data_IF_880352778142
#
_entry.id   IF_880352778142
#
_cell.length_a   1.000
_cell.length_b   1.000
_cell.length_c   1.000
_cell.angle_alpha   90.00
_cell.angle_beta   90.00
_cell.angle_gamma   90.00
#
_symmetry.space_group_name_H-M   'P 1'
#
loop_
_entity.id
_entity.type
_entity.pdbx_description
1 polymer ?
#
# COMPACT_ATOMS: atom_id res chain seq x y z
N UNK A 1 -14.98 -30.94 -20.79
CA UNK A 1 -14.43 -30.81 -19.29
C UNK A 1 -13.42 -29.98 -18.72
N UNK A 2 -14.04 -28.91 -18.25
CA UNK A 2 -13.31 -27.82 -17.23
C UNK A 2 -13.12 -28.53 -16.81
N UNK A 3 -11.15 -28.36 -16.52
CA UNK A 3 -10.69 -29.04 -15.21
C UNK A 3 -10.56 -28.41 -14.24
N UNK A 4 -11.17 -28.81 -12.73
CA UNK A 4 -11.66 -27.94 -11.74
C UNK A 4 -9.58 -27.48 -11.77
N UNK A 5 -9.36 -25.95 -11.90
CA UNK A 5 -8.50 -25.72 -11.09
C UNK A 5 -8.10 -26.03 -9.88
N UNK A 6 -6.98 -26.75 -9.54
CA UNK A 6 -6.77 -26.91 -7.79
C UNK A 6 -6.68 -25.53 -7.32
N UNK A 7 -7.68 -25.08 -6.47
CA UNK A 7 -7.47 -23.81 -5.66
C UNK A 7 -5.43 -23.86 -4.69
N UNK A 8 -5.54 -22.17 -4.77
CA UNK A 8 -4.15 -22.04 -3.92
C UNK A 8 -4.53 -22.46 -1.93
N UNK A 9 -3.58 -23.51 -1.95
CA UNK A 9 -4.27 -23.49 -0.49
C UNK A 9 -3.33 -22.94 0.46
N UNK A 10 -4.06 -21.95 1.14
CA UNK A 10 -3.53 -21.60 2.00
C UNK A 10 -3.66 -21.99 3.54
N UNK A 11 -2.70 -21.83 4.33
CA UNK A 11 -2.16 -22.85 5.18
C UNK A 11 -2.07 -21.25 6.68
N UNK A 12 -3.64 -21.52 7.28
CA UNK A 12 -2.93 -20.58 8.59
C UNK A 12 -3.30 -21.12 10.19
N UNK A 13 -2.38 -20.94 10.72
CA UNK A 13 -2.10 -20.76 12.04
C UNK A 13 -1.63 -19.90 12.96
N UNK A 14 -1.64 -19.32 14.22
CA UNK A 14 -1.66 -18.64 15.28
C UNK A 14 -0.23 -19.37 15.67
N UNK A 15 0.85 -18.57 16.03
CA UNK A 15 2.10 -20.01 16.96
C UNK A 15 2.03 -19.27 18.74
N UNK A 16 2.71 -20.12 19.32
CA UNK A 16 2.78 -19.61 20.35
C UNK A 16 2.85 -18.23 20.97
N UNK A 17 3.93 -17.18 20.48
CA UNK A 17 3.88 -15.92 21.07
C UNK A 17 3.31 -15.10 20.14
N UNK A 18 1.58 -15.84 19.51
CA UNK A 18 0.62 -14.74 19.09
C UNK A 18 0.76 -14.43 17.47
N UNK A 19 2.14 -14.81 16.96
CA UNK A 19 2.05 -14.28 15.63
C UNK A 19 1.08 -15.16 14.87
N UNK A 20 0.78 -14.57 13.63
CA UNK A 20 -0.13 -15.16 12.67
C UNK A 20 0.22 -15.35 11.68
N UNK A 21 0.31 -16.79 11.03
CA UNK A 21 1.11 -17.30 9.96
C UNK A 21 0.35 -17.67 8.75
N UNK A 22 0.57 -17.33 7.68
CA UNK A 22 0.21 -17.99 6.44
C UNK A 22 0.76 -18.32 5.28
N UNK A 23 1.00 -19.53 5.13
CA UNK A 23 1.71 -20.19 4.10
C UNK A 23 1.18 -20.74 3.08
N UNK A 24 1.92 -20.13 1.34
CA UNK A 24 1.20 -20.92 0.35
C UNK A 24 2.64 -21.72 0.11
N UNK A 25 2.70 -23.43 -0.08
CA UNK A 25 3.52 -24.27 -0.34
C UNK A 25 4.09 -24.13 -2.01
N UNK A 26 5.20 -23.04 -2.19
CA UNK A 26 5.27 -23.42 -4.44
C UNK A 26 6.30 -23.77 -4.31
N UNK A 27 6.69 -25.63 -4.46
CA UNK A 27 8.00 -25.77 -4.31
C UNK A 27 8.65 -26.14 -5.63
N UNK A 28 7.92 -25.34 -7.11
CA UNK A 28 9.01 -25.23 -7.86
C UNK A 28 10.13 -24.65 -8.29
N UNK A 29 10.51 -24.13 -7.17
CA UNK A 29 12.31 -23.08 -7.03
C UNK A 29 12.44 -23.31 -5.98
N UNK A 30 13.72 -23.53 -5.36
CA UNK A 30 14.23 -23.67 -3.79
C UNK A 30 14.79 -22.63 -3.59
N UNK A 31 13.66 -21.81 -3.54
CA UNK A 31 13.52 -20.18 -2.38
C UNK A 31 12.32 -19.97 -2.24
N UNK A 32 12.23 -18.98 -0.77
CA UNK A 32 11.30 -18.68 -0.22
C UNK A 32 11.25 -17.22 -0.10
N UNK A 33 10.11 -16.61 -0.26
CA UNK A 33 9.43 -15.34 -0.27
C UNK A 33 8.96 -14.91 1.18
N UNK A 34 9.12 -13.96 2.06
CA UNK A 34 8.62 -13.83 3.33
C UNK A 34 8.34 -12.03 3.36
N UNK A 35 6.94 -12.19 4.05
CA UNK A 35 6.47 -10.57 4.29
C UNK A 35 6.36 -10.80 5.93
N UNK A 36 6.81 -9.67 6.84
CA UNK A 36 6.11 -9.76 7.83
C UNK A 36 5.31 -8.06 8.01
N UNK A 37 3.87 -8.46 8.34
CA UNK A 37 3.52 -6.85 8.67
C UNK A 37 3.28 -6.47 10.27
N UNK A 38 3.24 -5.66 10.58
CA UNK A 38 2.93 -5.09 11.70
C UNK A 38 2.20 -3.63 11.74
N UNK A 39 0.93 -3.48 12.68
CA UNK A 39 0.47 -2.50 12.98
C UNK A 39 1.58 -1.20 13.46
N UNK A 40 2.08 -0.50 12.38
CA UNK A 40 3.52 0.18 12.46
C UNK A 40 3.42 1.57 11.19
N UNK A 41 2.07 1.91 10.56
CA UNK A 41 2.14 2.43 9.54
C UNK A 41 2.27 4.23 9.65
N UNK A 42 2.26 5.03 9.24
CA UNK A 42 1.76 6.48 8.97
C UNK A 42 0.73 7.02 10.20
N UNK A 43 -0.50 6.25 9.81
CA UNK A 43 -1.19 6.66 10.99
C UNK A 43 -1.08 6.37 12.25
N UNK A 44 -0.22 5.63 12.64
CA UNK A 44 0.46 5.70 13.95
C UNK A 44 1.53 6.68 14.51
N UNK A 45 1.85 7.44 13.77
CA UNK A 45 2.45 8.57 13.56
C UNK A 45 2.05 9.92 14.65
N UNK A 46 2.60 10.24 15.44
CA UNK A 46 1.92 11.78 16.13
C UNK A 46 1.87 12.67 15.95
N UNK A 47 0.90 13.49 16.15
CA UNK A 47 0.73 14.97 15.13
C UNK A 47 2.12 15.56 15.54
N UNK A 48 2.23 16.35 14.44
CA UNK A 48 3.59 16.75 14.29
C UNK A 48 5.07 16.22 13.83
N UNK A 49 4.75 14.70 14.23
CA UNK A 49 5.82 13.99 13.75
C UNK A 49 5.30 12.86 12.67
N UNK A 50 5.00 13.16 11.55
CA UNK A 50 4.48 12.48 10.68
C UNK A 50 6.04 12.18 9.79
N UNK A 51 5.91 10.66 9.37
CA UNK A 51 7.44 10.49 8.95
C UNK A 51 8.05 9.66 9.96
N UNK A 52 7.64 9.50 11.35
CA UNK A 52 8.22 9.08 11.98
C UNK A 52 8.55 7.00 12.04
N UNK A 53 7.06 6.16 11.41
CA UNK A 53 7.09 5.18 11.24
C UNK A 53 8.21 4.90 9.84
N UNK A 54 7.93 5.96 8.58
CA UNK A 54 8.81 5.42 7.44
C UNK A 54 10.39 5.64 7.97
N UNK A 55 10.59 7.14 8.78
CA UNK A 55 12.01 7.02 9.47
C UNK A 55 12.64 5.77 10.51
N UNK A 56 11.76 5.31 11.16
CA UNK A 56 11.92 3.91 11.64
C UNK A 56 12.27 2.62 11.17
N UNK A 57 11.34 2.52 10.26
CA UNK A 57 11.63 1.37 9.12
C UNK A 57 12.93 1.88 8.35
N UNK A 58 13.29 3.08 7.37
CA UNK A 58 14.64 2.64 7.11
C UNK A 58 15.89 2.79 8.49
N UNK A 59 16.02 3.26 8.86
CA UNK A 59 16.59 3.38 10.27
C UNK A 59 17.12 1.27 10.60
N UNK A 60 16.04 0.87 10.48
CA UNK A 60 16.40 -0.50 10.97
C UNK A 60 17.20 -0.93 10.28
N UNK A 61 17.18 -0.90 8.56
CA UNK A 61 17.97 -1.42 7.29
C UNK A 61 19.81 -0.76 7.86
N UNK A 62 19.95 0.35 9.05
CA UNK A 62 21.07 1.25 8.90
C UNK A 62 22.08 0.73 9.93
N UNK A 63 22.19 -0.60 10.33
CA UNK A 63 23.11 -1.26 11.38
C UNK A 63 22.49 -2.09 12.63
N UNK A 64 23.11 -2.91 13.09
CA UNK A 64 22.80 -3.70 14.12
C UNK A 64 23.94 -3.64 15.60
N UNK A 65 23.03 -3.44 16.30
CA UNK A 65 23.69 -3.56 17.81
C UNK A 65 23.92 -4.65 17.92
N UNK A 66 25.26 -4.93 18.92
CA UNK A 66 25.70 -6.12 19.66
C UNK A 66 24.74 -7.03 20.42
N UNK A 67 24.41 -8.04 20.40
CA UNK A 67 24.05 -9.09 21.01
C UNK A 67 24.59 -9.96 21.40
N UNK A 68 24.68 -10.17 22.85
CA UNK A 68 26.00 -11.34 23.43
C UNK A 68 26.72 -11.52 22.79
N UNK A 69 27.48 -12.40 22.28
CA UNK A 69 28.72 -12.93 21.38
C UNK A 69 28.38 -12.75 20.08
N UNK A 70 27.30 -11.79 19.66
CA UNK A 70 27.10 -11.32 17.64
C UNK A 70 27.75 -9.79 17.74
N UNK A 71 28.42 -9.74 16.91
CA UNK A 71 28.91 -7.87 16.90
C UNK A 71 27.68 -6.97 16.38
N UNK A 72 28.51 -6.25 16.89
CA UNK A 72 27.51 -4.55 16.13
C UNK A 72 27.96 -4.73 14.44
N UNK A 73 26.86 -4.58 13.61
CA UNK A 73 27.25 -4.23 12.00
C UNK A 73 26.66 -2.91 11.78
N UNK A 74 28.01 -2.11 11.02
CA UNK A 74 27.42 -0.80 10.35
C UNK A 74 26.71 -0.88 9.29
N UNK A 75 26.55 -0.07 8.42
CA UNK A 75 25.48 -0.18 7.50
C UNK A 75 26.46 -1.34 6.29
N UNK A 76 27.33 -0.43 5.87
CA UNK A 76 28.69 -1.59 4.83
C UNK A 76 28.38 -2.86 5.78
N UNK A 77 28.82 -3.80 6.25
CA UNK A 77 28.49 -4.83 6.91
C UNK A 77 27.42 -5.34 7.11
N UNK A 78 25.94 -4.97 7.08
CA UNK A 78 25.17 -5.42 6.79
C UNK A 78 24.96 -5.42 5.67
N UNK A 79 24.98 -4.64 4.60
CA UNK A 79 25.09 -4.81 3.00
C UNK A 79 26.21 -5.88 2.59
N UNK A 80 26.82 -5.94 2.95
CA UNK A 80 28.28 -7.29 2.29
C UNK A 80 27.02 -8.48 2.85
N UNK A 81 27.09 -8.54 3.86
CA UNK A 81 25.85 -10.02 5.01
C UNK A 81 24.87 -10.53 4.05
N UNK A 82 24.21 -9.50 3.57
CA UNK A 82 22.94 -9.93 2.43
C UNK A 82 23.73 -10.10 1.19
N UNK A 83 24.83 -9.44 0.72
CA UNK A 83 25.11 -9.75 -0.60
C UNK A 83 25.81 -11.09 -0.47
N UNK A 84 26.44 -11.68 0.29
CA UNK A 84 27.23 -12.61 0.94
C UNK A 84 26.09 -14.07 0.49
N UNK A 85 25.24 -14.01 1.44
CA UNK A 85 24.14 -14.77 1.38
C UNK A 85 23.36 -14.97 0.42
N UNK A 86 23.60 -14.24 -1.05
CA UNK A 86 22.06 -14.26 -1.79
C UNK A 86 21.01 -13.65 -1.83
N UNK A 87 20.94 -13.14 -0.36
CA UNK A 87 19.65 -12.76 0.15
C UNK A 87 19.40 -11.34 0.04
N UNK A 88 18.08 -11.29 0.19
CA UNK A 88 17.32 -9.53 0.02
C UNK A 88 16.49 -9.50 1.06
N UNK A 89 16.60 -8.00 1.59
CA UNK A 89 15.91 -7.76 2.81
C UNK A 89 15.32 -6.68 2.60
N UNK A 90 14.19 -5.89 3.30
CA UNK A 90 14.19 -4.70 3.08
C UNK A 90 12.65 -4.17 4.44
N UNK A 91 12.98 -3.15 4.34
CA UNK A 91 11.50 -2.61 5.49
C UNK A 91 11.21 -1.19 5.36
N UNK A 92 9.82 -1.27 5.01
CA UNK A 92 9.21 -0.19 4.74
C UNK A 92 7.93 0.10 5.62
N UNK A 93 7.39 1.43 5.31
CA UNK A 93 6.07 1.97 5.98
C UNK A 93 5.08 2.50 5.39
N UNK A 94 4.31 2.14 4.98
CA UNK A 94 3.14 2.37 4.24
C UNK A 94 1.62 3.69 5.48
N UNK A 95 0.81 3.57 5.05
CA UNK A 95 0.12 4.20 5.73
C UNK A 95 -0.69 3.42 7.12
N UNK A 96 -1.08 2.28 6.45
CA UNK A 96 -1.36 1.17 7.25
C UNK A 96 -0.52 0.54 8.28
N UNK A 97 0.73 -0.03 7.92
CA UNK A 97 1.65 -1.12 8.29
C UNK A 97 2.97 -0.73 8.01
N UNK A 98 3.60 -1.26 8.71
CA UNK A 98 5.27 -1.37 8.62
C UNK A 98 5.38 -2.93 7.96
N UNK A 99 6.35 -3.06 7.03
CA UNK A 99 6.33 -4.10 6.11
C UNK A 99 7.36 -4.73 6.11
N UNK A 100 7.94 -5.84 6.81
CA UNK A 100 9.76 -6.50 6.33
C UNK A 100 9.49 -7.39 5.35
N UNK A 101 10.18 -7.54 4.42
CA UNK A 101 9.86 -8.44 3.15
C UNK A 101 11.57 -9.17 3.42
N UNK A 102 11.67 -10.48 2.59
CA UNK A 102 13.05 -11.66 2.91
C UNK A 102 12.79 -12.10 1.70
N UNK A 103 13.63 -12.37 0.70
CA UNK A 103 14.02 -13.17 -0.37
C UNK A 103 14.77 -14.11 0.05
N UNK A 104 14.92 -15.20 0.05
CA UNK A 104 16.37 -16.01 0.10
C UNK A 104 16.02 -17.61 -0.58
N UNK A 105 17.31 -18.49 -0.99
CA UNK A 105 17.39 -19.95 -1.39
C UNK A 105 16.56 -20.46 0.02
N UNK A 106 16.05 -21.99 -0.40
CA UNK A 106 15.61 -22.70 1.23
C UNK A 106 17.18 -23.78 1.21
N UNK A 107 18.44 -23.12 0.35
CA UNK A 107 19.39 -24.42 1.53
C UNK A 107 19.38 -23.45 2.31
N UNK A 108 19.41 -24.63 3.18
CA UNK A 108 19.82 -24.69 4.85
C UNK A 108 20.92 -23.72 5.25
N UNK A 109 22.13 -23.57 5.14
CA UNK A 109 23.17 -22.51 5.06
C UNK A 109 22.63 -21.21 4.92
N UNK A 110 22.55 -21.17 3.90
CA UNK A 110 21.44 -19.66 3.31
C UNK A 110 20.63 -19.01 3.97
N UNK A 111 19.43 -20.06 3.96
CA UNK A 111 18.29 -19.96 4.95
C UNK A 111 18.65 -19.22 6.28
N UNK A 112 18.93 -20.03 6.79
CA UNK A 112 19.67 -19.76 8.38
C UNK A 112 20.36 -18.66 8.51
N UNK A 113 21.57 -17.99 8.00
CA UNK A 113 22.24 -17.09 7.82
C UNK A 113 21.25 -15.85 7.59
N UNK A 114 20.67 -15.87 6.49
CA UNK A 114 19.91 -15.03 6.21
C UNK A 114 18.47 -14.75 7.20
N UNK A 115 18.06 -16.19 7.52
CA UNK A 115 16.94 -15.65 8.96
C UNK A 115 17.62 -15.25 10.39
N UNK A 116 18.62 -15.79 10.63
CA UNK A 116 19.36 -14.87 11.87
C UNK A 116 19.93 -13.35 11.68
N UNK A 117 20.32 -12.99 10.68
CA UNK A 117 20.26 -11.02 9.74
C UNK A 117 18.63 -10.56 9.79
N UNK A 118 17.81 -11.39 8.97
CA UNK A 118 16.23 -10.94 9.66
C UNK A 118 16.29 -10.61 10.71
N UNK A 119 16.29 -11.50 12.20
CA UNK A 119 16.17 -11.49 12.93
C UNK A 119 16.51 -10.43 13.63
N UNK A 120 17.73 -10.28 13.58
CA UNK A 120 18.82 -9.25 14.04
C UNK A 120 18.13 -7.80 14.03
N UNK A 121 17.50 -7.94 12.38
CA UNK A 121 16.80 -6.35 12.16
C UNK A 121 15.77 -5.90 12.60
N UNK A 122 14.78 -7.24 12.95
CA UNK A 122 13.27 -7.19 13.66
C UNK A 122 13.80 -6.77 15.04
N UNK A 123 15.04 -7.33 15.61
CA UNK A 123 14.89 -7.34 17.37
C UNK A 123 16.33 -6.22 18.07
N UNK A 124 17.26 -6.05 16.96
CA UNK A 124 17.80 -4.93 16.97
C UNK A 124 18.61 -4.10 16.47
N UNK A 125 18.11 -3.18 15.49
CA UNK A 125 18.13 -1.67 14.82
C UNK A 125 19.06 -0.73 15.84
N UNK A 126 20.00 -0.88 15.39
CA UNK A 126 21.24 0.44 15.97
C UNK A 126 20.68 1.89 16.61
N UNK A 127 19.92 2.03 14.84
CA UNK A 127 19.23 3.45 15.41
C UNK A 127 20.45 4.16 15.59
N UNK A 128 21.41 4.61 14.71
CA UNK A 128 22.67 5.26 15.33
C UNK A 128 22.62 6.79 14.49
N UNK A 129 22.11 7.69 15.16
CA UNK A 129 22.22 9.11 15.56
C UNK A 129 22.73 9.93 14.17
N UNK A 130 24.33 9.98 14.26
CA UNK A 130 24.92 10.16 12.67
C UNK A 130 24.17 9.91 11.45
N UNK A 131 23.57 8.32 11.51
CA UNK A 131 22.92 8.14 10.32
C UNK A 131 21.83 8.63 10.33
N UNK A 132 21.37 8.99 11.50
CA UNK A 132 19.69 9.84 11.20
C UNK A 132 19.79 11.10 10.61
N UNK A 133 21.08 11.65 11.31
CA UNK A 133 21.27 12.84 10.71
C UNK A 133 21.60 12.97 9.53
N UNK A 134 22.51 12.21 8.94
CA UNK A 134 22.39 12.41 7.12
C UNK A 134 21.38 11.63 6.41
N UNK A 135 20.55 10.54 7.03
CA UNK A 135 19.30 10.51 6.34
C UNK A 135 18.36 11.15 5.95
N UNK A 136 17.73 12.02 7.23
CA UNK A 136 17.29 13.19 7.46
C UNK A 136 17.45 14.25 6.72
N UNK A 137 18.76 14.85 6.62
CA UNK A 137 19.10 15.74 5.46
C UNK A 137 18.71 15.34 4.12
N UNK A 138 19.21 14.19 3.58
CA UNK A 138 18.80 13.57 2.74
C UNK A 138 17.17 13.77 2.03
N UNK A 139 17.13 13.19 2.67
CA UNK A 139 14.96 12.76 3.04
C UNK A 139 14.26 14.45 3.18
N UNK A 140 15.08 15.40 3.59
CA UNK A 140 14.48 17.00 3.59
C UNK A 140 14.88 17.32 2.46
N UNK A 141 16.21 17.23 1.77
CA UNK A 141 16.02 17.70 0.55
C UNK A 141 15.34 17.37 -0.42
N UNK A 142 15.16 15.78 -0.98
CA UNK A 142 14.50 15.49 -1.52
C UNK A 142 12.58 15.74 -1.63
N UNK A 143 13.05 16.01 -0.62
CA UNK A 143 11.10 16.58 -0.25
C UNK A 143 11.12 18.06 -0.93
N UNK A 144 12.16 18.75 -0.61
CA UNK A 144 11.61 19.83 -0.82
C UNK A 144 12.34 20.12 -2.76
N UNK A 145 13.05 19.12 -2.81
CA UNK A 145 13.19 18.89 -4.62
C UNK A 145 12.01 18.63 -5.42
N UNK A 146 11.22 17.63 -4.55
CA UNK A 146 9.84 16.99 -4.85
C UNK A 146 9.20 18.33 -5.03
N UNK A 147 8.96 19.57 -4.47
CA UNK A 147 8.10 20.41 -4.61
C UNK A 147 8.30 21.29 -5.86
N UNK A 148 9.24 20.85 -6.83
CA UNK A 148 9.21 21.72 -7.96
C UNK A 148 8.79 20.92 -9.44
N UNK A 149 7.63 19.34 -8.64
CA UNK A 149 7.26 18.85 -9.45
C UNK A 149 5.61 19.27 -9.52
N UNK A 150 5.11 19.41 -10.49
CA UNK A 150 3.59 20.15 -10.41
C UNK A 150 2.73 19.16 -9.53
N UNK A 151 2.94 17.82 -9.97
CA UNK A 151 2.03 16.46 -9.72
C UNK A 151 2.09 16.37 -8.17
N UNK A 152 3.74 16.42 -7.72
CA UNK A 152 3.45 16.49 -6.51
C UNK A 152 3.13 17.84 -5.43
N UNK A 153 3.04 18.76 -5.98
CA UNK A 153 2.12 20.25 -5.17
C UNK A 153 0.77 19.89 -5.54
N UNK A 154 0.20 19.05 -6.46
CA UNK A 154 -1.65 18.90 -6.35
C UNK A 154 -1.46 17.97 -5.59
N UNK A 155 -0.87 16.65 -5.11
CA UNK A 155 -1.39 15.38 -3.97
C UNK A 155 -0.58 15.72 -2.51
N UNK A 156 0.16 16.98 -2.74
CA UNK A 156 0.36 17.68 -1.30
C UNK A 156 -0.83 18.49 -0.72
N UNK A 157 -1.11 19.32 -1.64
CA UNK A 157 -2.97 19.95 -1.76
C UNK A 157 -3.52 19.27 -1.38
N UNK A 158 -3.88 17.84 -2.54
CA UNK A 158 -5.15 17.37 -2.23
C UNK A 158 -5.12 16.12 -1.21
N UNK A 159 -4.16 15.80 -0.60
CA UNK A 159 -4.96 14.61 0.42
C UNK A 159 -4.70 14.97 1.42
N UNK A 160 -4.49 16.35 2.52
CA UNK A 160 -4.88 16.60 3.32
C UNK A 160 -6.54 17.31 3.38
N UNK A 161 -6.78 17.90 2.18
CA UNK A 161 -7.94 18.56 1.85
C UNK A 161 -9.02 17.79 1.91
N UNK A 162 -8.87 16.34 1.15
CA UNK A 162 -9.62 14.95 1.32
C UNK A 162 -9.88 14.55 3.08
N UNK A 163 -9.03 14.15 3.29
CA UNK A 163 -8.34 13.59 4.84
C UNK A 163 -8.75 14.35 6.30
N UNK A 164 -8.90 15.66 5.88
CA UNK A 164 -8.73 16.55 7.03
C UNK A 164 -7.67 16.23 7.92
N UNK A 165 -8.38 16.15 9.59
CA UNK A 165 -7.76 15.74 10.06
C UNK A 165 -7.40 13.97 10.75
N UNK A 166 -7.74 13.38 10.04
CA UNK A 166 -7.77 12.00 9.92
C UNK A 166 -6.07 11.53 9.74
N UNK A 167 -5.42 10.82 10.41
CA UNK A 167 -4.34 10.39 10.50
C UNK A 167 -3.70 10.13 8.65
N UNK A 168 -4.92 9.66 7.68
CA UNK A 168 -4.41 9.67 6.57
C UNK A 168 -4.26 10.76 5.39
N UNK A 169 -4.53 12.00 6.08
CA UNK A 169 -4.13 13.76 5.41
C UNK A 169 -3.00 13.90 6.21
N UNK A 170 -2.09 13.03 6.78
CA UNK A 170 -0.51 13.81 7.75
C UNK A 170 0.13 13.25 6.35
N UNK A 171 1.54 13.85 6.25
CA UNK A 171 2.44 14.25 5.35
C UNK A 171 3.76 14.70 6.00
N UNK A 172 4.33 14.23 5.26
CA UNK A 172 5.75 14.31 6.27
C UNK A 172 6.21 15.63 5.28
N UNK A 173 7.14 16.31 5.72
CA UNK A 173 7.81 17.46 5.55
C UNK A 173 8.93 17.70 6.62
N UNK A 174 9.85 18.14 6.19
CA UNK A 174 11.44 18.46 6.74
C UNK A 174 11.44 19.24 8.13
N UNK A 175 10.44 19.48 8.50
CA UNK A 175 9.58 20.20 9.69
C UNK A 175 8.99 18.58 10.83
N UNK A 176 8.16 18.05 10.50
CA UNK A 176 8.12 17.05 10.89
C UNK A 176 9.36 16.08 10.72
N UNK A 177 9.94 15.79 10.14
CA UNK A 177 11.29 15.22 10.37
C UNK A 177 12.53 15.44 11.12
N UNK A 178 12.04 17.29 11.17
CA UNK A 178 13.04 17.73 12.26
C UNK A 178 12.58 17.33 13.66
N UNK A 179 11.49 17.14 13.85
CA UNK A 179 10.93 16.43 15.16
C UNK A 179 10.99 15.73 15.54
N UNK A 180 11.38 14.55 14.50
CA UNK A 180 11.56 12.84 15.06
C UNK A 180 13.12 12.99 15.51
N UNK A 181 13.33 11.94 16.24
CA UNK A 181 14.42 11.65 17.00
C UNK A 181 14.61 10.40 17.18
N UNK A 182 15.88 9.62 17.60
CA UNK A 182 16.04 8.43 17.26
C UNK A 182 15.46 7.68 18.91
N UNK A 183 15.50 8.80 19.97
CA UNK A 183 14.65 8.11 20.75
C UNK A 183 12.85 7.55 20.75
N UNK A 184 12.71 8.54 19.73
CA UNK A 184 11.26 8.74 19.28
C UNK A 184 10.92 7.08 18.30
N UNK A 185 11.90 6.85 17.37
CA UNK A 185 11.83 5.67 16.71
C UNK A 185 12.39 4.64 17.64
N UNK A 186 12.98 4.50 18.45
CA UNK A 186 13.21 3.57 19.50
C UNK A 186 12.21 2.62 20.41
N UNK A 187 11.48 4.12 20.99
CA UNK A 187 10.01 4.33 21.32
C UNK A 187 8.87 3.29 20.39
N UNK A 188 8.52 4.49 18.93
CA UNK A 188 7.92 3.55 18.35
C UNK A 188 7.58 1.74 17.94
N UNK A 189 9.44 1.90 17.75
CA UNK A 189 9.58 0.21 17.15
C UNK A 189 9.43 -0.39 18.63
N UNK A 190 9.84 -0.27 19.61
CA UNK A 190 9.47 -1.33 20.74
C UNK A 190 8.10 -1.74 21.48
N UNK A 191 7.62 -0.37 20.76
CA UNK A 191 5.72 -0.72 21.07
C UNK A 191 5.03 -1.41 20.04
N UNK A 192 5.54 -1.27 18.73
CA UNK A 192 4.61 -1.68 17.42
C UNK A 192 5.50 -3.51 17.01
N UNK A 193 6.81 -3.61 16.98
CA UNK A 193 6.98 -4.73 16.56
C UNK A 193 7.52 -5.66 17.63
N UNK A 194 6.16 -6.52 17.45
CA UNK A 194 6.16 -7.55 18.74
C UNK A 194 5.32 -8.72 18.34
N UNK A 195 5.80 -10.10 18.60
CA UNK A 195 5.86 -11.41 17.79
C UNK A 195 3.59 -11.48 17.88
N UNK A 196 3.21 -11.18 19.33
CA UNK A 196 1.34 -11.04 18.97
C UNK A 196 0.98 -10.08 18.23
N UNK A 197 2.16 -9.23 17.38
CA UNK A 197 1.12 -8.01 16.57
C UNK A 197 1.54 -8.69 14.83
N UNK A 198 2.63 -9.38 14.74
CA UNK A 198 2.94 -10.11 13.37
C UNK A 198 1.98 -10.70 12.66
N UNK A 199 1.48 -10.25 11.69
CA UNK A 199 1.21 -11.09 10.30
C UNK A 199 2.46 -11.38 9.63
N UNK A 200 3.03 -12.75 9.57
CA UNK A 200 3.62 -13.45 8.77
C UNK A 200 3.01 -14.51 7.56
N UNK A 201 3.80 -13.66 6.17
CA UNK A 201 3.08 -14.22 4.67
C UNK A 201 4.35 -14.83 4.39
N UNK A 202 4.13 -16.02 3.70
CA UNK A 202 5.13 -17.04 3.43
C UNK A 202 4.98 -17.90 2.23
N UNK A 203 5.81 -17.62 1.07
CA UNK A 203 5.29 -18.40 -0.29
C UNK A 203 6.61 -19.34 -0.91
N UNK A 204 6.98 -20.66 -0.82
CA UNK A 204 8.08 -21.11 -1.37
C UNK A 204 7.85 -22.69 -1.34
N UNK A 205 9.70 -22.77 -1.09
CA UNK A 205 9.73 -24.67 -1.07
C UNK A 205 10.12 -24.89 0.34
N UNK A 206 8.99 -23.79 1.28
CA UNK A 206 9.03 -25.05 2.76
C UNK A 206 7.60 -25.42 3.11
N UNK A 207 7.87 -26.10 3.88
CA UNK A 207 6.65 -26.97 4.29
C UNK A 207 6.50 -26.29 5.69
N UNK A 208 5.24 -26.48 6.30
CA UNK A 208 4.30 -26.19 7.69
C UNK A 208 5.34 -26.28 8.76
N UNK A 209 5.88 -27.44 9.08
CA UNK A 209 6.85 -27.38 10.15
C UNK A 209 8.03 -26.84 10.06
N UNK A 210 8.26 -26.58 8.77
CA UNK A 210 9.73 -26.03 8.68
C UNK A 210 9.20 -24.37 9.10
N UNK A 211 8.43 -23.56 8.68
CA UNK A 211 7.90 -22.32 8.36
C UNK A 211 7.66 -22.18 9.91
N UNK A 212 6.79 -22.85 10.84
CA UNK A 212 6.42 -22.79 12.16
C UNK A 212 7.73 -22.62 13.01
N UNK A 213 9.12 -23.54 12.45
CA UNK A 213 10.50 -23.44 13.19
C UNK A 213 11.20 -22.43 13.01
N UNK A 214 11.19 -21.43 11.56
CA UNK A 214 11.73 -20.66 11.46
C UNK A 214 11.22 -19.21 12.18
N UNK A 215 9.48 -18.87 11.84
CA UNK A 215 9.48 -17.66 12.29
C UNK A 215 9.43 -17.68 13.58
N UNK A 216 9.16 -19.12 14.97
CA UNK A 216 9.91 -19.21 16.05
C UNK A 216 11.09 -18.55 16.58
N UNK A 217 11.99 -18.73 15.64
CA UNK A 217 13.66 -18.50 16.02
C UNK A 217 13.16 -16.69 15.57
N UNK A 218 12.98 -16.29 14.00
CA UNK A 218 12.63 -14.95 13.95
C UNK A 218 12.48 -13.80 14.92
N UNK A 219 11.30 -14.31 15.58
CA UNK A 219 10.69 -13.45 16.77
C UNK A 219 11.38 -13.68 17.65
N UNK A 220 12.53 -14.76 17.95
CA UNK A 220 12.86 -15.11 19.49
C UNK A 220 13.23 -14.01 20.62
N UNK A 221 13.98 -12.66 19.31
CA UNK A 221 14.38 -12.20 19.93
C UNK A 221 13.72 -11.24 20.45
N UNK A 222 12.80 -10.60 20.12
CA UNK A 222 11.56 -9.75 20.10
C UNK A 222 11.31 -9.65 21.22
N UNK A 223 10.58 -8.93 22.24
CA UNK A 223 9.79 -9.07 24.05
C UNK A 223 8.66 -10.09 23.67
N UNK A 224 8.81 -10.97 24.41
CA UNK A 224 8.03 -12.25 24.56
C UNK A 224 6.86 -11.91 25.72
N UNK A 225 5.66 -11.98 24.68
CA UNK A 225 3.81 -12.29 25.14
C UNK A 225 3.12 -12.78 23.89
N UNK A 226 2.08 -13.65 24.34
CA UNK A 226 1.21 -14.63 23.39
C UNK A 226 0.14 -13.43 22.94
N UNK A 227 -0.03 -12.49 23.75
CA UNK A 227 -0.88 -11.16 23.60
C UNK A 227 -0.51 -9.68 23.98
N UNK A 228 -0.58 -8.79 23.36
CA UNK A 228 -0.82 -7.65 23.36
C UNK A 228 -1.72 -6.52 23.78
N UNK A 229 -1.48 -5.56 24.52
CA UNK A 229 -2.31 -5.13 25.03
C UNK A 229 -2.98 -4.13 23.04
N UNK A 230 -4.26 -3.57 23.14
CA UNK A 230 -4.76 -2.86 22.24
C UNK A 230 -4.13 -1.78 21.97
N UNK A 231 -3.63 -1.43 20.30
CA UNK A 231 -3.35 -0.08 20.02
C UNK A 231 -4.24 0.93 20.33
N UNK A 232 -4.45 2.19 20.43
CA UNK A 232 -5.08 3.37 20.37
C UNK A 232 -6.04 3.11 19.01
N UNK A 233 -7.41 3.43 19.24
CA UNK A 233 -7.94 3.22 18.00
C UNK A 233 -7.93 4.34 17.06
N UNK A 234 -7.87 4.28 15.74
CA UNK A 234 -7.70 5.49 14.91
C UNK A 234 -9.23 5.84 14.32
N UNK A 235 -9.41 6.90 14.66
CA UNK A 235 -11.01 7.29 13.85
C UNK A 235 -11.62 7.28 12.43
N UNK A 236 -12.56 7.10 12.07
CA UNK A 236 -12.82 6.36 10.57
C UNK A 236 -12.28 8.15 9.14
N UNK A 237 -12.25 7.78 8.76
CA UNK A 237 -12.36 9.24 7.98
C UNK A 237 -13.96 9.42 7.82
N UNK A 238 -13.91 10.62 7.97
CA UNK A 238 -15.07 11.82 7.52
C UNK A 238 -15.36 11.86 6.27
N UNK A 239 -16.50 11.48 5.76
CA UNK A 239 -16.90 12.07 4.43
C UNK A 239 -17.05 13.35 4.07
N UNK A 240 -16.61 14.18 2.93
CA UNK A 240 -16.58 15.27 2.69
C UNK A 240 -18.07 15.63 2.55
N UNK A 241 -18.69 16.83 3.04
CA UNK A 241 -19.93 17.72 3.27
C UNK A 241 -20.33 18.78 2.24
N UNK A 242 -18.77 19.09 1.21
CA UNK A 242 -19.23 20.10 0.41
C UNK A 242 -18.05 19.68 -0.49
N UNK A 243 -17.95 19.91 -1.86
CA UNK A 243 -16.89 20.37 -2.58
C UNK A 243 -15.89 21.48 -2.30
N UNK A 244 -14.48 21.10 -2.68
CA UNK A 244 -13.70 22.37 -2.71
C UNK A 244 -12.86 22.36 -3.81
N UNK A 245 -12.52 23.26 -4.08
CA UNK A 245 -11.89 23.87 -5.38
C UNK A 245 -10.35 24.73 -5.27
N UNK A 246 -9.04 24.24 -5.48
CA UNK A 246 -7.82 24.66 -4.98
C UNK A 246 -7.17 24.91 -6.10
N UNK A 247 -7.02 25.86 -6.73
CA UNK A 247 -5.60 26.12 -7.93
C UNK A 247 -4.61 26.99 -6.85
N UNK A 248 -3.70 26.35 -7.68
CA UNK A 248 -2.12 26.61 -7.56
C UNK A 248 -1.56 27.22 -8.55
N UNK A 249 -0.90 28.23 -8.79
CA UNK A 249 -0.13 28.88 -9.53
C UNK A 249 1.39 28.31 -10.04
N UNK A 250 1.38 27.56 -10.84
CA UNK A 250 2.83 26.95 -11.15
C UNK A 250 3.39 27.35 -12.08
N UNK A 251 4.24 27.46 -12.94
CA UNK A 251 5.02 27.61 -14.61
C UNK A 251 5.52 26.50 -14.69
N UNK A 252 4.27 25.89 -15.77
CA UNK A 252 5.00 24.35 -16.49
C UNK A 252 4.03 23.87 -17.09
N UNK A 253 4.99 23.49 -18.51
CA UNK A 253 4.46 22.68 -19.94
C UNK A 253 2.70 22.20 -19.68
N UNK A 254 2.23 21.60 -18.37
CA UNK A 254 1.11 20.89 -18.12
C UNK A 254 0.64 21.19 -16.73
N UNK A 255 -0.64 21.70 -17.00
CA UNK A 255 -1.48 21.81 -15.25
C UNK A 255 -1.89 19.98 -15.20
N UNK A 256 -1.88 19.78 -13.86
CA UNK A 256 -1.93 18.53 -12.94
C UNK A 256 -3.62 18.51 -12.14
N UNK A 257 -4.05 18.15 -12.34
CA UNK A 257 -5.25 17.97 -11.23
C UNK A 257 -5.03 16.68 -10.75
N UNK A 258 -5.56 16.58 -9.40
CA UNK A 258 -6.05 16.29 -8.64
C UNK A 258 -7.83 15.97 -8.02
N UNK A 259 -8.86 15.04 -8.29
CA UNK A 259 -10.14 15.61 -8.13
C UNK A 259 -10.29 13.97 -7.44
N UNK A 260 -11.10 13.84 -6.23
CA UNK A 260 -11.80 12.62 -5.59
C UNK A 260 -12.23 13.56 -4.10
N UNK A 261 -12.05 12.37 -3.35
CA UNK A 261 -12.98 12.11 -1.90
C UNK A 261 -12.59 11.17 -1.23
N UNK A 262 -12.52 10.72 0.03
CA UNK A 262 -12.44 9.47 0.89
C UNK A 262 -13.39 8.07 -0.19
N UNK A 263 -12.84 7.09 -0.48
CA UNK A 263 -13.55 6.14 -0.99
C UNK A 263 -14.35 5.29 0.32
N UNK A 264 -13.67 3.98 0.00
CA UNK A 264 -14.05 2.99 1.28
C UNK A 264 -13.55 2.18 1.87
N UNK A 265 -13.50 1.49 2.86
CA UNK A 265 -12.62 0.12 3.84
C UNK A 265 -12.10 -0.99 2.65
N UNK A 266 -11.42 -1.40 2.76
CA UNK A 266 -10.94 -3.14 2.20
C UNK A 266 -11.76 -3.93 2.79
N UNK A 267 -12.72 -3.85 3.54
CA UNK A 267 -13.94 -4.84 3.52
C UNK A 267 -14.64 -4.66 3.56
N UNK A 268 -15.10 -3.31 2.95
CA UNK A 268 -16.40 -3.37 2.34
C UNK A 268 -17.24 -4.26 1.18
N UNK A 269 -18.30 -4.58 1.55
CA UNK A 269 -18.95 -5.26 0.69
C UNK A 269 -18.91 -5.04 -1.15
N UNK A 270 -19.08 -3.81 -1.10
CA UNK A 270 -19.05 -2.80 -2.68
C UNK A 270 -18.02 -3.38 -3.40
N UNK A 271 -16.90 -4.07 -3.00
CA UNK A 271 -15.26 -3.54 -2.65
C UNK A 271 -15.16 -4.13 -4.72
N UNK A 272 -15.70 -5.73 -4.90
CA UNK A 272 -15.91 -5.90 -6.24
C UNK A 272 -16.71 -4.87 -7.24
N UNK A 273 -17.68 -4.60 -7.11
CA UNK A 273 -18.58 -3.79 -7.92
C UNK A 273 -17.74 -2.45 -7.78
N UNK A 274 -16.70 -2.10 -7.20
CA UNK A 274 -16.86 -0.79 -7.41
C UNK A 274 -15.02 -0.86 -8.14
N UNK A 275 -14.40 -1.71 -7.89
CA UNK A 275 -13.06 -2.47 -8.68
C UNK A 275 -13.48 -2.61 -10.41
N UNK A 276 -14.70 -3.14 -10.24
CA UNK A 276 -15.16 -3.36 -11.60
C UNK A 276 -15.84 -1.88 -12.37
N UNK A 277 -16.12 -1.24 -11.56
CA UNK A 277 -17.12 0.37 -11.86
C UNK A 277 -15.62 1.44 -12.01
N UNK A 278 -14.98 0.76 -11.48
CA UNK A 278 -13.55 1.90 -11.74
C UNK A 278 -12.82 1.61 -12.95
N UNK A 279 -13.01 0.26 -13.08
CA UNK A 279 -11.88 -0.37 -14.71
C UNK A 279 -12.36 0.78 -15.82
N UNK A 280 -14.49 0.54 -15.94
CA UNK A 280 -14.70 1.19 -16.58
C UNK A 280 -14.71 2.94 -16.66
N UNK A 281 -14.50 3.13 -15.17
CA UNK A 281 -14.51 4.61 -15.57
C UNK A 281 -12.98 5.10 -15.61
N UNK A 282 -12.10 4.70 -15.15
CA UNK A 282 -10.55 5.25 -15.80
C UNK A 282 -9.57 4.14 -15.31
N UNK A 283 -9.83 2.92 -14.85
CA UNK A 283 -8.97 2.18 -14.16
C UNK A 283 -8.68 1.43 -15.99
N UNK A 284 -9.31 1.18 -16.86
CA UNK A 284 -9.40 0.26 -17.70
C UNK A 284 -8.13 0.96 -18.72
N UNK A 285 -7.43 1.96 -18.68
CA UNK A 285 -6.91 2.74 -19.16
C UNK A 285 -7.40 2.95 -20.86
N UNK A 286 -6.95 2.56 -22.16
CA UNK A 286 -7.92 2.98 -23.04
C UNK A 286 -9.15 3.06 -23.44
N UNK A 287 -9.68 1.74 -22.56
CA UNK A 287 -10.92 1.42 -22.85
C UNK A 287 -11.66 2.79 -21.37
N UNK A 288 -11.09 2.82 -21.26
CA UNK A 288 -12.62 3.87 -20.25
C UNK A 288 -12.69 5.00 -20.70
N UNK A 289 -14.03 4.92 -19.93
CA UNK A 289 -14.84 6.32 -20.12
C UNK A 289 -14.04 7.83 -20.14
N UNK A 290 -13.23 7.76 -18.73
CA UNK A 290 -12.25 9.00 -19.15
C UNK A 290 -11.39 9.34 -19.92
N UNK A 291 -11.11 7.79 -20.67
CA UNK A 291 -10.16 8.24 -21.65
C UNK A 291 -10.15 8.31 -22.98
N UNK A 292 -11.53 7.92 -23.51
CA UNK A 292 -12.76 8.40 -24.54
C UNK A 292 -12.64 9.51 -24.27
N UNK A 293 -13.37 9.99 -23.80
CA UNK A 293 -13.87 11.33 -23.59
C UNK A 293 -12.99 12.63 -22.89
N UNK A 294 -12.01 12.15 -22.14
CA UNK A 294 -11.01 13.34 -22.05
C UNK A 294 -10.13 13.50 -23.37
N UNK A 295 -9.51 11.91 -23.92
CA UNK A 295 -8.62 12.24 -24.75
C UNK A 295 -9.12 12.09 -26.09
N UNK A 296 -10.16 11.09 -26.63
CA UNK A 296 -9.74 10.69 -27.80
C UNK A 296 -11.58 11.88 -28.69
N UNK A 297 -12.11 12.08 -27.71
CA UNK A 297 -12.77 12.84 -28.77
C UNK A 297 -12.57 14.62 -28.03
N UNK A 298 -11.99 14.71 -27.66
CA UNK A 298 -11.63 16.08 -27.29
C UNK A 298 -10.52 16.43 -27.70
N UNK A 299 -9.17 15.63 -26.95
CA UNK A 299 -7.39 15.87 -27.44
C UNK A 299 -6.73 16.38 -26.18
N UNK A 300 -7.70 16.71 -24.90
CA UNK A 300 -7.79 17.77 -23.85
C UNK A 300 -6.69 17.13 -22.91
N UNK A 301 -5.50 15.92 -22.99
CA UNK A 301 -5.07 14.83 -22.03
C UNK A 301 -3.91 14.45 -22.55
N UNK A 302 -2.53 14.42 -21.83
CA UNK A 302 -1.34 13.75 -21.78
C UNK A 302 -1.52 12.22 -20.91
N UNK A 303 -2.60 12.25 -19.79
CA UNK A 303 -2.88 10.99 -19.23
C UNK A 303 -4.27 11.55 -18.59
N UNK A 304 -4.94 10.42 -18.17
CA UNK A 304 -6.14 10.62 -17.41
C UNK A 304 -5.99 9.38 -16.88
N UNK A 305 -6.50 9.21 -15.39
CA UNK A 305 -6.90 7.62 -14.74
C UNK A 305 -7.73 7.97 -13.58
N UNK A 306 -8.36 7.17 -13.02
CA UNK A 306 -8.83 6.99 -12.07
C UNK A 306 -8.44 5.66 -10.68
N UNK A 307 -8.72 5.63 -9.55
CA UNK A 307 -8.66 4.32 -8.94
C UNK A 307 -9.13 4.91 -7.03
N UNK A 308 -9.21 3.74 -6.96
CA UNK A 308 -9.45 3.28 -5.90
C UNK A 308 -8.40 2.65 -4.85
N UNK A 309 -7.83 3.18 -3.86
CA UNK A 309 -7.06 2.81 -2.61
C UNK A 309 -7.37 2.39 -1.24
N UNK A 310 -8.55 1.48 -1.01
CA UNK A 310 -9.12 0.65 -0.04
C UNK A 310 -8.11 0.25 1.31
N UNK A 311 -7.99 1.12 2.19
CA UNK A 311 -7.53 0.85 3.63
C UNK A 311 -7.90 0.11 4.64
N UNK A 312 -7.46 0.26 5.67
CA UNK A 312 -8.13 -0.21 7.07
C UNK A 312 -9.06 0.72 7.40
N UNK A 313 -8.62 2.15 6.94
CA UNK A 313 -10.02 2.91 6.93
C UNK A 313 -10.16 3.12 5.14
N UNK A 314 -11.25 4.29 5.21
CA UNK A 314 -11.51 4.73 4.01
C UNK A 314 -10.70 5.63 3.02
N UNK A 315 -9.65 4.46 2.39
CA UNK A 315 -8.83 5.19 1.77
C UNK A 315 -9.07 6.37 0.31
N UNK A 316 -8.51 7.20 -0.27
CA UNK A 316 -9.00 7.67 -1.41
C UNK A 316 -9.68 6.99 -2.42
N UNK A 317 -11.12 7.49 -2.90
CA UNK A 317 -10.93 7.60 -4.62
C UNK A 317 -10.53 8.90 -5.35
N UNK A 318 -9.75 8.79 -6.46
CA UNK A 318 -9.11 9.61 -7.07
C UNK A 318 -9.26 9.74 -8.86
N UNK A 319 -9.62 10.84 -9.21
CA UNK A 319 -8.96 10.81 -10.90
C UNK A 319 -8.30 12.05 -10.39
N UNK A 320 -6.87 11.60 -11.28
CA UNK A 320 -5.72 11.93 -11.98
C UNK A 320 -5.77 12.25 -13.53
N UNK A 321 -5.57 13.58 -13.75
CA UNK A 321 -5.12 14.04 -14.85
C UNK A 321 -3.94 15.00 -15.51
N UNK A 322 -3.46 15.28 -16.60
CA UNK A 322 -2.76 15.52 -16.78
C UNK A 322 -2.47 16.27 -18.55
N UNK A 323 -3.04 17.92 -18.31
CA UNK A 323 -3.10 18.05 -19.51
C UNK A 323 -2.67 19.70 -19.99
N UNK A 324 -2.52 21.17 -21.42
CA UNK A 324 -2.78 22.23 -21.25
C UNK A 324 -3.25 23.19 -20.36
N UNK A 325 -2.45 23.97 -19.55
CA UNK A 325 -2.86 25.05 -18.52
C UNK A 325 -3.85 25.66 -19.01
N UNK A 326 -4.31 25.84 -20.74
CA UNK A 326 -5.67 26.75 -21.30
C UNK A 326 -6.64 25.97 -20.97
N UNK A 327 -6.65 24.40 -20.85
CA UNK A 327 -8.01 23.14 -21.20
C UNK A 327 -7.76 22.97 -20.06
N UNK A 328 -7.17 23.11 -18.15
CA UNK A 328 -7.19 22.74 -17.63
C UNK A 328 -8.88 22.55 -16.99
N UNK A 329 -9.61 23.24 -17.23
CA UNK A 329 -11.22 23.75 -16.34
C UNK A 329 -11.86 23.04 -17.54
N UNK A 330 -11.41 23.18 -18.51
CA UNK A 330 -12.46 21.71 -19.44
C UNK A 330 -12.40 20.74 -19.23
N UNK A 331 -10.81 19.85 -18.96
CA UNK A 331 -10.67 19.00 -18.95
C UNK A 331 -11.42 18.52 -17.43
N UNK A 332 -11.63 19.45 -16.63
CA UNK A 332 -11.78 19.19 -15.13
C UNK A 332 -13.50 18.78 -15.03
N UNK A 333 -14.32 19.47 -16.02
CA UNK A 333 -15.55 19.58 -16.36
C UNK A 333 -16.02 18.62 -16.68
N UNK A 334 -15.64 18.10 -17.95
CA UNK A 334 -15.49 16.82 -18.68
C UNK A 334 -15.35 15.79 -17.83
N UNK A 335 -14.74 15.35 -16.65
CA UNK A 335 -13.86 14.38 -15.63
C UNK A 335 -15.31 14.25 -14.76
N UNK A 336 -15.43 15.30 -14.77
CA UNK A 336 -17.07 15.25 -13.48
C UNK A 336 -17.92 15.03 -14.14
N UNK A 337 -18.66 15.63 -15.22
CA UNK A 337 -19.79 15.32 -15.96
C UNK A 337 -19.22 13.44 -16.84
N UNK A 338 -18.40 12.43 -16.49
CA UNK A 338 -17.66 11.35 -17.19
C UNK A 338 -18.36 10.61 -15.84
N UNK A 339 -17.49 11.15 -14.13
CA UNK A 339 -17.95 10.45 -13.18
C UNK A 339 -19.51 10.89 -12.79
N UNK A 340 -20.26 11.80 -12.61
CA UNK A 340 -21.07 11.70 -12.86
C UNK A 340 -22.70 10.85 -14.06
N UNK A 341 -22.24 10.77 -14.59
CA UNK A 341 -23.06 9.95 -15.87
C UNK A 341 -22.51 8.68 -15.24
N UNK A 342 -21.72 7.89 -15.09
CA UNK A 342 -21.19 6.91 -14.42
C UNK A 342 -22.20 6.59 -13.15
N UNK A 343 -22.41 7.69 -12.05
CA UNK A 343 -23.05 7.19 -10.76
C UNK A 343 -24.28 7.12 -11.18
N UNK A 344 -24.95 8.16 -12.45
CA UNK A 344 -26.05 8.15 -12.01
C UNK A 344 -27.18 7.47 -13.06
N UNK A 345 -25.94 6.75 -14.16
CA UNK A 345 -27.05 6.03 -15.14
C UNK A 345 -25.97 4.19 -14.85
N UNK A 346 -24.57 4.27 -14.58
CA UNK A 346 -23.68 2.86 -14.23
C UNK A 346 -22.99 2.32 -15.58
N UNK A 347 -22.70 1.73 -15.41
CA UNK A 347 -22.12 0.83 -17.01
C UNK A 347 -22.95 0.45 -17.65
N UNK A 348 -22.64 0.52 -19.26
CA UNK A 348 -23.78 -0.25 -19.79
C UNK A 348 -23.01 -1.84 -20.01
N UNK A 349 -24.13 -2.76 -20.28
CA UNK A 349 -23.75 -4.16 -20.45
C UNK A 349 -22.57 -4.80 -21.13
N UNK A 350 -22.29 -3.65 -22.18
CA UNK A 350 -21.19 -3.95 -23.06
C UNK A 350 -19.81 -3.76 -22.47
N UNK A 351 -19.90 -2.53 -21.32
CA UNK A 351 -18.92 -2.19 -20.78
C UNK A 351 -18.12 -3.12 -19.79
N UNK A 352 -19.53 -3.32 -18.78
CA UNK A 352 -19.22 -4.32 -17.53
C UNK A 352 -18.70 -5.59 -17.84
N UNK A 353 -18.94 -6.25 -19.33
CA UNK A 353 -18.68 -7.82 -19.71
C UNK A 353 -17.56 -7.25 -20.20
N UNK A 354 -17.00 -6.51 -20.74
CA UNK A 354 -15.74 -6.14 -21.01
C UNK A 354 -14.47 -5.58 -20.07
N UNK A 355 -15.31 -5.03 -19.11
CA UNK A 355 -14.35 -5.04 -17.75
C UNK A 355 -13.75 -6.28 -17.19
N UNK A 356 -14.91 -7.33 -17.19
CA UNK A 356 -15.03 -8.42 -16.47
C UNK A 356 -13.94 -9.28 -16.98
N UNK A 357 -14.16 -9.93 -18.57
CA UNK A 357 -13.62 -10.13 -19.19
C UNK A 357 -11.96 -9.85 -19.01
N UNK A 358 -11.50 -8.74 -18.91
CA UNK A 358 -10.39 -7.99 -18.92
C UNK A 358 -9.43 -8.48 -17.24
N UNK A 359 -10.56 -8.01 -16.40
CA UNK A 359 -9.96 -8.52 -14.89
C UNK A 359 -9.77 -10.10 -14.93
N UNK A 360 -10.95 -10.74 -15.39
CA UNK A 360 -11.09 -12.33 -15.03
C UNK A 360 -9.67 -13.31 -15.99
N UNK A 361 -9.63 -12.63 -16.78
CA UNK A 361 -8.44 -13.12 -18.28
C UNK A 361 -7.34 -12.85 -17.47
N UNK A 362 -7.22 -11.63 -16.91
CA UNK A 362 -5.57 -11.31 -16.32
C UNK A 362 -5.40 -11.54 -15.11
N UNK A 363 -6.24 -12.15 -14.00
CA UNK A 363 -6.21 -12.52 -13.17
C UNK A 363 -5.13 -14.11 -12.79
N UNK A 364 -4.77 -14.90 -13.54
CA UNK A 364 -4.05 -15.81 -13.32
C UNK A 364 -2.34 -15.10 -13.84
N UNK A 365 -1.43 -14.35 -14.17
CA UNK A 365 -0.69 -13.45 -14.70
C UNK A 365 -0.29 -12.42 -13.27
N UNK A 366 -1.53 -12.26 -11.96
CA UNK A 366 -1.27 -11.78 -10.65
C UNK A 366 -0.86 -12.93 -9.58
N UNK A 367 -0.58 -13.76 -10.01
CA UNK A 367 -0.06 -15.19 -9.64
C UNK A 367 1.09 -15.67 -10.04
N UNK A 368 1.56 -15.45 -11.08
CA UNK A 368 1.97 -15.93 -11.86
C UNK A 368 3.72 -16.56 -10.98
N UNK A 369 4.07 -16.14 -9.63
CA UNK A 369 5.41 -15.82 -9.28
C UNK A 369 5.14 -15.57 -8.01
N UNK A 370 6.53 -16.29 -7.18
CA UNK A 370 6.00 -16.31 -5.68
C UNK A 370 6.29 -14.49 -4.81
N UNK A 371 7.02 -13.91 -5.80
CA UNK A 371 6.92 -12.89 -5.09
C UNK A 371 5.30 -11.71 -5.53
N UNK A 372 4.40 -11.84 -6.39
CA UNK A 372 2.76 -11.75 -6.50
C UNK A 372 2.27 -12.40 -5.69
N UNK A 373 2.17 -13.51 -5.65
CA UNK A 373 1.61 -14.71 -4.90
C UNK A 373 1.65 -14.39 -3.04
N UNK A 374 3.27 -13.83 -2.63
CA UNK A 374 3.64 -13.30 -1.44
C UNK A 374 2.85 -11.65 -1.15
N UNK A 375 2.80 -10.73 -2.27
CA UNK A 375 1.90 -10.12 -2.25
C UNK A 375 0.49 -10.01 -2.17
N UNK A 376 -0.26 -10.82 -2.48
CA UNK A 376 -1.41 -10.97 -2.56
C UNK A 376 -1.86 -12.03 -1.00
N UNK A 377 -1.15 -13.09 -1.00
CA UNK A 377 -1.14 -13.30 0.86
C UNK A 377 -0.67 -13.03 1.83
N UNK A 378 -0.02 -11.98 1.64
CA UNK A 378 0.45 -10.33 2.45
C UNK A 378 -1.27 -9.57 2.50
N UNK A 379 -1.55 -9.38 1.37
CA UNK A 379 -2.74 -8.75 1.31
C UNK A 379 -4.21 -9.32 2.04
N UNK A 380 -4.12 -10.50 2.20
CA UNK A 380 -5.34 -11.63 2.66
C UNK A 380 -4.88 -11.43 3.90
N UNK A 381 -3.71 -11.62 4.81
CA UNK A 381 -3.39 -11.78 5.66
C UNK A 381 -3.62 -10.42 6.79
N UNK A 382 -3.51 -8.88 6.19
CA UNK A 382 -3.63 -8.09 6.65
C UNK A 382 -4.85 -7.13 6.77
N UNK A 383 -5.98 -7.22 5.91
CA UNK A 383 -7.17 -7.64 5.64
C UNK A 383 -8.17 -8.76 6.11
N UNK A 384 -7.77 -9.65 6.87
CA UNK A 384 -8.37 -10.81 7.32
C UNK A 384 -9.39 -11.22 5.98
N UNK A 385 -8.85 -11.29 5.17
CA UNK A 385 -9.86 -11.76 4.22
C UNK A 385 -10.13 -13.46 3.94
N UNK A 386 -11.12 -14.03 3.49
CA UNK A 386 -11.37 -15.15 3.46
C UNK A 386 -9.74 -15.71 2.63
N UNK A 387 -9.53 -17.20 3.48
CA UNK A 387 -8.56 -17.80 3.12
C UNK A 387 -8.58 -18.32 1.32
N UNK A 388 -10.13 -18.55 1.11
CA UNK A 388 -10.29 -19.09 -0.77
C UNK A 388 -10.59 -17.66 -1.19
N UNK A 389 -9.97 -16.67 -0.47
CA UNK A 389 -10.05 -15.27 -1.62
C UNK A 389 -10.05 -15.14 -2.86
N UNK A 390 -8.47 -15.65 -3.52
CA UNK A 390 -7.71 -16.10 -4.86
C UNK A 390 -8.65 -17.03 -5.38
N UNK A 391 -9.60 -17.75 -4.64
CA UNK A 391 -10.06 -18.82 -5.61
C UNK A 391 -11.48 -18.39 -5.78
N UNK A 392 -12.01 -17.78 -5.12
CA UNK A 392 -13.45 -17.12 -5.24
C UNK A 392 -13.42 -15.81 -6.08
N UNK A 393 -12.24 -14.80 -6.59
CA UNK A 393 -11.75 -13.77 -6.92
C UNK A 393 -12.79 -13.39 -8.26
N UNK A 394 -12.37 -14.51 -9.06
CA UNK A 394 -12.94 -14.37 -10.66
C UNK A 394 -14.66 -14.59 -10.70
N UNK A 395 -14.63 -15.63 -9.89
CA UNK A 395 -16.09 -16.02 -9.87
C UNK A 395 -17.19 -14.94 -9.19
N UNK A 396 -16.68 -14.06 -7.88
CA UNK A 396 -17.16 -12.84 -7.71
C UNK A 396 -17.51 -11.86 -9.02
N UNK A 397 -16.04 -11.45 -9.46
CA UNK A 397 -16.58 -10.43 -10.50
C UNK A 397 -17.49 -10.89 -11.63
N UNK A 398 -17.49 -12.33 -11.95
CA UNK A 398 -18.03 -12.67 -12.97
C UNK A 398 -19.59 -12.68 -12.83
N UNK A 399 -20.24 -12.78 -11.32
CA UNK A 399 -21.43 -12.58 -10.76
C UNK A 399 -22.04 -11.47 -10.69
N UNK A 400 -20.97 -10.22 -10.59
CA UNK A 400 -21.42 -9.18 -10.62
C UNK A 400 -22.09 -8.25 -12.07
N UNK A 401 -23.57 -7.72 -11.69
CA UNK A 401 -24.69 -7.11 -12.68
C UNK A 401 -24.46 -5.86 -12.57
N UNK A 402 -24.94 -5.38 -13.49
CA UNK A 402 -24.93 -3.46 -14.39
C UNK A 402 -25.73 -3.01 -12.96
N UNK A 403 -26.43 -3.48 -12.60
CA UNK A 403 -27.66 -3.19 -10.82
C UNK A 403 -26.28 -3.04 -9.83
N UNK A 404 -25.39 -4.33 -9.91
CA UNK A 404 -24.87 -3.92 -8.50
C UNK A 404 -23.68 -2.96 -8.51
N UNK A 405 -23.09 -2.87 -9.73
CA UNK A 405 -21.62 -1.78 -9.61
C UNK A 405 -22.54 -0.59 -9.93
N UNK A 406 -23.84 -0.16 -10.26
CA UNK A 406 -24.70 1.10 -10.24
C UNK A 406 -24.97 1.35 -9.27
N UNK A 407 -24.98 0.78 -8.30
CA UNK A 407 -25.79 1.00 -6.82
C UNK A 407 -24.80 1.08 -5.70
N UNK A 408 -23.15 0.51 -6.08
CA UNK A 408 -22.22 0.87 -5.31
C UNK A 408 -21.29 1.99 -5.82
N UNK A 409 -21.74 2.41 -6.79
CA UNK A 409 -21.37 3.73 -7.32
C UNK A 409 -21.98 4.83 -6.42
N UNK A 410 -23.36 5.09 -6.71
CA UNK A 410 -24.52 5.54 -5.66
C UNK A 410 -24.19 5.71 -4.36
N UNK A 411 -24.09 4.73 -3.54
CA UNK A 411 -23.74 4.49 -1.80
C UNK A 411 -22.15 5.10 -1.67
N UNK A 412 -21.04 5.15 -2.77
CA UNK A 412 -19.76 5.57 -2.24
C UNK A 412 -19.35 6.55 -2.83
N UNK A 413 -20.02 7.05 -4.10
CA UNK A 413 -19.20 8.44 -5.01
C UNK A 413 -20.21 9.40 -5.03
N UNK A 414 -19.45 10.27 -4.54
CA UNK A 414 -20.63 11.59 -4.26
C UNK A 414 -19.77 12.55 -5.43
N UNK A 415 -20.53 12.98 -7.02
CA UNK A 415 -19.90 13.57 -7.81
C UNK A 415 -19.74 15.38 -7.39
N UNK A 416 -20.55 15.89 -6.47
CA UNK A 416 -21.15 17.14 -6.03
C UNK A 416 -19.93 17.43 -4.72
N UNK A 417 -19.48 16.58 -4.28
CA UNK A 417 -18.70 16.49 -3.36
C UNK A 417 -17.19 16.00 -3.54
N UNK A 418 -16.42 16.68 -4.20
CA UNK A 418 -15.44 16.34 -5.15
C UNK A 418 -14.03 17.31 -4.09
N UNK A 419 -13.16 17.09 -3.51
CA UNK A 419 -11.72 18.01 -4.17
C UNK A 419 -11.26 18.01 -4.89
N UNK A 420 -11.10 18.85 -5.77
CA UNK A 420 -10.13 19.34 -6.63
C UNK A 420 -9.26 20.12 -6.60
N UNK A 421 -8.19 19.71 -6.70
CA UNK A 421 -6.73 20.49 -6.56
C UNK A 421 -6.20 20.53 -8.58
N UNK A 422 -6.02 21.85 -8.71
CA UNK A 422 -5.48 22.50 -10.08
C UNK A 422 -4.15 23.03 -10.11
N UNK A 423 -2.78 22.20 -10.29
CA UNK A 423 -1.52 22.89 -10.54
C UNK A 423 -1.10 23.43 -11.76
N UNK A 424 -1.32 24.63 -12.07
CA UNK A 424 0.21 25.32 -13.19
C UNK A 424 -1.15 25.69 -14.22
N UNK A 425 -2.47 25.15 -14.36
CA UNK A 425 -3.76 25.68 -14.75
C UNK A 425 -4.37 27.34 -14.92
N UNK A 426 -4.93 27.92 -15.12
CA UNK A 426 -5.79 29.15 -15.04
C UNK A 426 -7.18 28.99 -14.41
N UNK A 427 -7.65 29.26 -13.13
CA UNK A 427 -8.85 29.41 -13.14
C UNK A 427 -9.80 29.57 -13.20
#
# INVERSE_FOLDING_TARGET
MAGAQAGIPIEHWTQANGAQVFLVQSPGLPMVDVQIDFDAGGRRDPTGRSGLASATAMMIGKGLKARGNLPAMDENAVGEAWADGGALFSASASSDRMSFTQRSLTRTEVLDASMRLAARHLADPAFAADIWARERQRWSASLRESLTKPGTVADRAWTPAVFGTHPYGQQTTPESLTAVSVTDMQAFHARHILPCRAKVSVVGALNRAQVQAWVTELLAALPSGATCAALPAVPEVQPLTQAKEIFIPFESAQAHVSMGQPGYKRDDPDFFALTVGNYVLGGGGFVSRLTEQVREKRGLRYSVYSYFSPGLHAGPFAIGLQTRPDQARQAVEVARAVLKDLVEKGPTQAELQAAKDNLTGGFALRLDSNRKLLDNLANIAWHQLPLDYLDTWTQKVQALTVQDVSQAFVRKVQPERQVTVVVGGSP
#
